data_IF_329182750993
#
_entry.id   IF_329182750993
#
_cell.length_a   1.000
_cell.length_b   1.000
_cell.length_c   1.000
_cell.angle_alpha   90.00
_cell.angle_beta   90.00
_cell.angle_gamma   90.00
#
_symmetry.space_group_name_H-M   'P 1'
#
loop_
_entity.id
_entity.type
_entity.pdbx_description
1 polymer ?
#
# COMPACT_ATOMS: atom_id res chain seq x y z
N UNK A 1 13.60 17.49 12.34
CA UNK A 1 13.00 16.39 13.39
C UNK A 1 13.24 14.82 12.33
N UNK A 2 13.05 13.52 13.25
CA UNK A 2 12.37 12.44 13.20
C UNK A 2 10.94 12.63 12.50
N UNK A 3 10.73 11.28 11.07
CA UNK A 3 9.39 11.30 10.85
C UNK A 3 9.35 10.02 10.76
N UNK A 4 8.03 9.20 11.00
CA UNK A 4 7.72 7.32 11.20
C UNK A 4 7.14 7.88 10.10
N UNK A 5 6.94 6.34 9.62
CA UNK A 5 5.70 5.75 8.63
C UNK A 5 5.35 4.93 9.25
N UNK A 6 3.45 4.65 8.99
CA UNK A 6 2.75 4.25 9.47
C UNK A 6 2.18 3.22 8.70
N UNK A 7 1.85 1.83 9.62
CA UNK A 7 1.09 0.59 8.67
C UNK A 7 0.26 -0.16 8.97
N UNK A 8 -0.38 -0.69 7.78
CA UNK A 8 -1.81 -1.07 7.67
C UNK A 8 -2.89 -0.62 7.39
N UNK A 9 -3.24 0.51 8.82
CA UNK A 9 -3.84 1.73 8.61
C UNK A 9 -3.31 2.66 8.41
N UNK A 10 -4.37 4.07 7.89
CA UNK A 10 -4.48 5.46 8.70
C UNK A 10 -3.69 5.46 9.73
N UNK A 11 -2.82 6.22 10.17
CA UNK A 11 -1.97 6.51 11.14
C UNK A 11 -1.38 7.98 11.07
N UNK A 12 -1.72 8.67 10.37
CA UNK A 12 -1.35 10.40 9.78
C UNK A 12 -1.50 11.09 11.09
N UNK A 13 -3.22 10.94 11.70
CA UNK A 13 -3.65 11.57 12.81
C UNK A 13 -2.96 10.77 14.28
N UNK A 14 -1.71 10.04 14.17
CA UNK A 14 -2.01 9.78 15.64
C UNK A 14 -0.74 10.40 16.09
N UNK A 15 -0.07 11.10 15.40
CA UNK A 15 0.78 12.54 15.70
C UNK A 15 1.25 13.22 14.85
N UNK A 16 0.12 13.86 14.79
CA UNK A 16 0.54 15.47 13.43
C UNK A 16 1.55 15.74 13.28
N UNK A 17 2.26 16.08 12.05
CA UNK A 17 3.41 16.59 11.97
C UNK A 17 4.49 16.03 12.25
N UNK A 18 4.33 14.39 12.58
CA UNK A 18 5.50 13.59 12.89
C UNK A 18 4.89 11.98 11.84
N UNK A 19 4.39 12.18 11.20
CA UNK A 19 3.71 10.20 10.70
C UNK A 19 3.99 11.23 9.45
N UNK A 20 4.51 11.06 8.27
CA UNK A 20 5.11 11.36 6.89
C UNK A 20 3.86 10.82 6.22
N UNK A 21 3.65 9.35 6.76
CA UNK A 21 2.36 8.90 5.88
C UNK A 21 2.15 7.57 6.29
N UNK A 22 1.80 6.81 6.13
CA UNK A 22 1.18 5.87 5.99
C UNK A 22 1.00 4.44 4.75
N UNK A 23 2.04 3.30 5.10
CA UNK A 23 1.72 1.99 4.09
C UNK A 23 0.04 1.33 4.41
N UNK A 24 -0.84 1.88 3.72
CA UNK A 24 -1.84 0.84 3.84
C UNK A 24 -2.10 -0.56 3.68
N UNK A 25 -2.36 -1.86 4.20
CA UNK A 25 -2.76 -2.75 3.80
C UNK A 25 -4.36 -2.98 3.71
N UNK A 26 -5.18 -2.97 2.49
CA UNK A 26 -6.48 -3.26 2.49
C UNK A 26 -7.15 -4.73 2.77
N UNK A 27 -6.71 -5.03 3.81
CA UNK A 27 -7.64 -6.09 4.47
C UNK A 27 -8.85 -6.23 4.81
N UNK A 28 -9.36 -5.22 4.78
CA UNK A 28 -10.77 -4.74 4.88
C UNK A 28 -11.21 -5.15 3.13
N UNK A 29 -10.69 -4.83 2.10
CA UNK A 29 -10.82 -5.20 0.56
C UNK A 29 -10.55 -7.09 0.92
N UNK A 30 -9.72 -7.16 0.85
CA UNK A 30 -9.55 -8.99 1.02
C UNK A 30 -10.33 -9.50 2.03
N UNK A 31 -11.22 -9.32 2.79
CA UNK A 31 -11.96 -9.88 3.53
C UNK A 31 -13.43 -10.35 2.44
N UNK A 32 -13.57 -8.83 2.67
CA UNK A 32 -15.29 -8.01 1.43
C UNK A 32 -15.14 -9.26 0.49
N UNK A 33 -13.99 -9.06 -0.13
CA UNK A 33 -14.31 -9.68 -1.69
C UNK A 33 -14.05 -11.43 -1.40
N UNK A 34 -13.43 -11.91 -0.45
CA UNK A 34 -13.78 -13.79 -0.03
C UNK A 34 -15.01 -13.73 0.10
N UNK A 35 -15.84 -12.67 1.09
CA UNK A 35 -17.32 -13.07 1.72
C UNK A 35 -18.50 -12.81 0.18
N UNK A 36 -17.77 -11.98 -0.43
CA UNK A 36 -18.78 -11.93 -2.00
C UNK A 36 -18.69 -13.06 -2.60
N UNK A 37 -17.25 -13.48 -2.77
CA UNK A 37 -16.64 -14.63 -3.41
C UNK A 37 -17.63 -16.17 -3.37
N UNK A 38 -17.59 -15.93 -1.98
CA UNK A 38 -18.55 -17.32 -1.20
C UNK A 38 -20.27 -16.98 -1.68
N UNK A 39 -20.65 -15.95 -1.28
CA UNK A 39 -21.97 -15.22 -1.58
C UNK A 39 -22.28 -15.36 -3.14
N UNK A 40 -21.61 -15.53 -3.72
CA UNK A 40 -21.86 -15.12 -5.42
C UNK A 40 -21.77 -16.73 -5.73
N UNK A 41 -21.20 -18.24 -5.32
CA UNK A 41 -20.74 -18.78 -5.56
C UNK A 41 -19.47 -19.32 -6.76
N UNK A 42 -18.97 -18.23 -6.33
CA UNK A 42 -17.16 -17.67 -7.10
C UNK A 42 -16.05 -18.25 -6.44
N UNK A 43 -16.44 -18.65 -5.04
CA UNK A 43 -15.14 -19.03 -4.42
C UNK A 43 -14.51 -19.76 -4.94
N UNK A 44 -12.63 -19.57 -4.97
CA UNK A 44 -11.91 -20.12 -5.30
C UNK A 44 -10.64 -20.62 -4.23
N UNK A 45 -10.09 -22.11 -3.91
CA UNK A 45 -8.78 -22.08 -3.13
C UNK A 45 -8.11 -21.84 -3.64
N UNK A 46 -7.37 -20.89 -4.12
CA UNK A 46 -6.70 -20.46 -4.82
C UNK A 46 -5.60 -19.09 -3.85
N UNK A 47 -4.27 -18.45 -4.16
CA UNK A 47 -3.55 -17.61 -3.75
C UNK A 47 -4.12 -16.54 -4.47
N UNK A 48 -4.73 -15.40 -3.64
CA UNK A 48 -4.62 -13.94 -4.24
C UNK A 48 -3.61 -12.89 -3.48
N UNK A 49 -2.99 -12.41 -5.29
CA UNK A 49 -1.70 -11.42 -4.68
C UNK A 49 -2.51 -9.66 -4.65
N UNK A 50 -2.74 -9.03 -4.04
CA UNK A 50 -3.28 -7.85 -4.09
C UNK A 50 -2.11 -7.45 -3.63
N UNK A 51 -2.20 -6.58 -4.97
CA UNK A 51 -0.70 -5.15 -4.77
C UNK A 51 -1.09 -3.82 -5.03
N UNK A 52 -0.40 -3.30 -5.53
CA UNK A 52 -0.54 -1.57 -5.83
C UNK A 52 -2.10 -2.19 -7.09
N UNK A 53 -2.13 -2.53 -7.74
CA UNK A 53 -2.74 -3.17 -9.20
C UNK A 53 -4.11 -3.10 -8.90
N UNK A 54 -4.56 -3.82 -7.58
CA UNK A 54 -5.35 -4.40 -7.08
C UNK A 54 -6.20 -3.57 -6.03
N UNK A 55 -5.35 -2.35 -5.64
CA UNK A 55 -5.78 -1.64 -4.62
C UNK A 55 -5.44 -1.95 -3.38
N UNK A 56 -5.04 -3.29 -2.86
CA UNK A 56 -4.32 -3.91 -1.83
C UNK A 56 -4.02 -3.20 -0.92
N UNK A 57 -2.74 -2.93 -1.79
CA UNK A 57 -1.96 -1.67 -0.82
C UNK A 57 -1.64 -0.20 -1.67
N UNK A 58 -1.41 0.59 -0.52
CA UNK A 58 -1.11 2.13 -1.36
C UNK A 58 -0.99 2.74 0.22
N UNK A 59 -0.47 4.38 -0.31
CA UNK A 59 0.18 5.58 0.58
C UNK A 59 -1.05 6.10 1.38
N UNK A 60 -1.31 6.53 2.51
CA UNK A 60 -1.92 7.21 2.96
C UNK A 60 -1.50 8.94 2.88
N UNK A 61 -2.48 9.98 2.01
CA UNK A 61 -2.38 10.82 2.13
C UNK A 61 -3.85 11.77 2.13
N UNK A 62 -3.72 12.92 3.79
CA UNK A 62 -4.86 13.43 4.42
C UNK A 62 -4.28 14.36 4.91
N UNK A 63 -5.48 15.49 5.37
CA UNK A 63 -4.79 16.82 6.04
C UNK A 63 -3.82 16.82 6.72
N UNK A 64 -3.82 15.39 7.81
CA UNK A 64 -2.99 14.91 8.57
C UNK A 64 -1.15 15.57 8.34
N UNK A 65 -0.97 14.85 7.45
CA UNK A 65 0.51 14.78 6.58
C UNK A 65 0.89 15.82 5.03
N UNK A 66 -0.23 16.42 4.55
CA UNK A 66 -0.45 17.41 3.90
C UNK A 66 1.12 17.93 3.95
N UNK A 67 1.10 18.91 4.66
CA UNK A 67 2.35 19.71 5.34
C UNK A 67 3.62 19.38 5.06
N UNK A 68 3.86 17.90 5.44
CA UNK A 68 4.89 17.53 5.13
C UNK A 68 5.23 17.06 4.00
N UNK A 69 4.09 16.56 3.37
CA UNK A 69 4.62 15.80 1.69
C UNK A 69 4.21 17.04 0.15
N UNK A 70 5.77 17.25 -0.04
CA UNK A 70 5.98 18.13 -1.91
C UNK A 70 5.29 17.70 -2.54
N UNK A 71 4.93 18.47 -3.44
CA UNK A 71 4.42 17.92 -4.70
C UNK A 71 5.33 17.11 -5.85
N UNK A 72 6.45 17.69 -5.44
CA UNK A 72 7.74 16.50 -6.12
C UNK A 72 7.56 15.34 -5.59
N UNK A 73 7.21 14.68 -4.21
CA UNK A 73 7.17 13.78 -3.64
C UNK A 73 6.01 12.85 -4.15
N UNK A 74 5.14 13.84 -4.26
CA UNK A 74 3.27 12.79 -4.58
C UNK A 74 3.97 12.63 -5.76
N UNK A 75 4.49 13.16 -6.96
CA UNK A 75 4.67 13.03 -7.89
C UNK A 75 5.85 11.78 -8.23
N UNK A 76 6.99 11.98 -7.52
CA UNK A 76 7.53 10.71 -7.41
C UNK A 76 6.90 9.13 -7.19
N UNK A 77 5.99 9.53 -5.88
CA UNK A 77 5.52 8.28 -5.30
C UNK A 77 4.29 7.58 -6.76
N UNK A 78 3.79 8.65 -6.98
CA UNK A 78 2.46 8.39 -8.37
C UNK A 78 3.51 7.65 -9.55
N UNK A 79 4.68 7.99 -9.89
CA UNK A 79 5.53 7.43 -10.76
C UNK A 79 5.83 5.74 -10.65
N UNK A 80 6.12 5.82 -9.38
CA UNK A 80 6.55 4.87 -8.72
C UNK A 80 5.34 3.56 -9.09
N UNK A 81 3.81 3.69 -8.24
CA UNK A 81 3.25 3.41 -8.58
C UNK A 81 2.53 3.01 -9.75
N UNK A 82 2.99 3.64 -10.86
CA UNK A 82 2.71 3.52 -12.01
C UNK A 82 2.94 2.32 -13.00
N UNK A 83 4.76 2.44 -12.33
CA UNK A 83 6.15 1.87 -12.73
C UNK A 83 5.80 0.69 -12.56
N UNK A 84 5.35 0.55 -11.20
CA UNK A 84 5.10 -1.29 -10.30
C UNK A 84 4.23 -1.42 -11.21
N UNK A 85 2.90 -1.46 -11.28
CA UNK A 85 0.90 -1.52 -12.27
C UNK A 85 1.85 -2.00 -13.61
N UNK A 86 2.79 -1.23 -14.22
CA UNK A 86 2.87 -1.17 -15.51
C UNK A 86 4.38 -2.97 -15.82
N UNK A 87 4.62 -3.13 -14.40
CA UNK A 87 5.74 -3.68 -14.37
C UNK A 87 7.00 -3.57 -14.91
N UNK A 88 7.61 -2.30 -15.11
CA UNK A 88 8.55 -1.54 -15.44
C UNK A 88 9.32 -1.37 -13.84
N UNK A 89 8.74 -1.17 -13.03
CA UNK A 89 9.98 -1.54 -11.60
C UNK A 89 9.05 -2.80 -11.34
N UNK A 90 9.66 -4.27 -11.01
CA UNK A 90 9.48 -5.52 -10.24
C UNK A 90 10.10 -5.55 -8.98
N UNK A 91 9.09 -5.41 -7.73
CA UNK A 91 9.71 -5.22 -6.53
C UNK A 91 9.98 -6.94 -6.16
N UNK A 92 11.30 -6.77 -5.32
CA UNK A 92 11.40 -8.08 -5.21
C UNK A 92 10.90 -8.73 -3.76
N UNK A 93 10.61 -9.99 -4.35
CA UNK A 93 10.03 -10.61 -2.71
C UNK A 93 10.93 -11.33 -2.05
N UNK A 94 10.97 -10.40 -0.73
CA UNK A 94 12.11 -10.82 0.25
C UNK A 94 11.73 -12.90 0.56
N UNK A 95 10.38 -13.14 0.85
CA UNK A 95 9.87 -14.68 0.97
C UNK A 95 10.71 -15.37 -0.25
N UNK A 96 10.82 -14.83 -1.42
CA UNK A 96 11.11 -15.93 -2.34
C UNK A 96 12.74 -16.40 -2.36
N UNK A 97 13.40 -15.80 -1.52
CA UNK A 97 15.12 -15.78 -1.25
C UNK A 97 15.57 -15.68 -0.07
N UNK A 98 15.03 -14.69 0.81
CA UNK A 98 15.56 -14.60 2.03
C UNK A 98 16.49 -12.89 2.23
N UNK A 99 16.43 -12.31 0.74
CA UNK A 99 17.50 -11.26 0.45
C UNK A 99 16.89 -10.10 0.45
N UNK A 100 17.68 -8.56 0.30
CA UNK A 100 17.57 -7.70 -0.02
C UNK A 100 18.48 -7.05 -1.00
N UNK A 101 18.66 -7.62 -2.24
CA UNK A 101 19.40 -7.49 -2.94
C UNK A 101 19.99 -5.83 -3.70
N UNK A 102 19.23 -5.43 -3.34
CA UNK A 102 19.47 -3.33 -3.77
C UNK A 102 18.98 -2.79 -2.79
#
# INVERSE_FOLDING_TARGET
>A
GKLGIGVDSNQNGLQPGKVLTSMLKRVDVAVYNSFMDVKNDKFAADIQNLGLKEDGVGVALDDNNKALVTPEMTAAVDKAKADIVAGTVTVHDYMSDEKCPY
#
